data_IF_597060126409
#
_entry.id   IF_597060126409
#
_cell.length_a   1.000
_cell.length_b   1.000
_cell.length_c   1.000
_cell.angle_alpha   90.00
_cell.angle_beta   90.00
_cell.angle_gamma   90.00
#
_symmetry.space_group_name_H-M   'P 1'
#
loop_
_entity.id
_entity.type
_entity.pdbx_description
1 polymer ?
#
# COMPACT_ATOMS: atom_id res chain seq x y z
N UNK A 1 65.02 12.26 -16.09
CA UNK A 1 64.13 12.00 -15.11
C UNK A 1 63.29 12.70 -15.11
N UNK A 2 61.91 12.83 -14.95
CA UNK A 2 60.77 13.39 -15.63
C UNK A 2 60.33 14.20 -14.14
N UNK A 3 59.87 15.83 -13.90
CA UNK A 3 60.02 16.47 -12.97
C UNK A 3 58.13 16.47 -12.86
N UNK A 4 57.89 15.90 -11.98
CA UNK A 4 56.14 16.04 -11.37
C UNK A 4 55.61 17.36 -11.23
N UNK A 5 54.98 17.94 -11.74
CA UNK A 5 54.58 19.89 -11.31
C UNK A 5 53.30 19.28 -10.32
N UNK A 6 53.29 19.51 -9.20
CA UNK A 6 51.60 19.89 -8.56
C UNK A 6 51.21 21.01 -9.10
N UNK A 7 49.51 20.80 -9.45
CA UNK A 7 48.56 21.97 -9.42
C UNK A 7 48.42 22.49 -7.76
N UNK A 8 48.14 23.41 -7.50
CA UNK A 8 47.39 24.27 -6.59
C UNK A 8 45.83 23.85 -6.75
N UNK A 9 45.49 23.03 -5.33
CA UNK A 9 44.07 23.11 -5.31
C UNK A 9 43.50 24.70 -4.45
N UNK A 10 42.82 25.04 -5.27
CA UNK A 10 41.85 26.41 -4.77
C UNK A 10 40.84 26.08 -3.57
N UNK A 11 41.41 26.38 -2.80
CA UNK A 11 40.34 26.64 -1.09
C UNK A 11 38.87 27.84 -1.63
N UNK A 12 38.03 27.22 -1.27
CA UNK A 12 36.93 27.75 -1.55
C UNK A 12 36.28 28.81 -0.02
N UNK A 13 36.42 29.91 -0.37
CA UNK A 13 35.85 30.86 0.72
C UNK A 13 34.73 30.77 1.01
N UNK A 14 34.35 30.53 2.16
CA UNK A 14 33.01 31.20 2.78
C UNK A 14 32.01 31.96 2.75
N UNK A 15 31.00 31.56 2.09
CA UNK A 15 29.91 32.70 1.87
C UNK A 15 29.04 32.84 3.00
N UNK A 16 29.57 34.65 3.69
CA UNK A 16 28.85 34.62 5.03
C UNK A 16 27.34 34.86 4.95
N UNK A 17 26.88 33.99 5.79
CA UNK A 17 24.97 33.79 5.99
C UNK A 17 24.32 34.87 6.72
N UNK A 18 23.03 35.62 6.05
CA UNK A 18 22.39 36.58 6.56
C UNK A 18 22.10 36.45 7.92
N UNK A 19 22.41 37.40 8.75
CA UNK A 19 21.66 37.44 10.03
C UNK A 19 20.30 38.01 10.09
N UNK A 20 19.76 37.63 10.90
CA UNK A 20 18.46 37.47 11.15
C UNK A 20 18.06 39.26 11.36
N UNK A 21 16.81 39.92 10.76
CA UNK A 21 15.86 40.93 10.82
C UNK A 21 15.36 41.39 12.35
N UNK A 22 14.98 42.34 12.95
CA UNK A 22 14.28 42.33 14.29
C UNK A 22 13.29 42.26 13.85
N UNK A 23 12.36 41.30 13.89
CA UNK A 23 11.07 41.11 13.98
C UNK A 23 10.13 42.45 15.16
N UNK A 24 8.96 42.95 14.66
CA UNK A 24 8.45 44.57 15.23
C UNK A 24 7.37 43.58 15.66
N UNK A 25 7.94 44.26 17.44
CA UNK A 25 7.17 44.04 18.71
C UNK A 25 5.60 44.65 18.51
N UNK A 26 4.61 43.46 18.14
CA UNK A 26 2.88 44.45 18.33
C UNK A 26 2.55 45.06 19.37
N UNK A 27 2.26 46.58 19.38
CA UNK A 27 1.89 47.24 19.96
C UNK A 27 0.37 47.12 20.76
N UNK A 28 -0.01 46.48 21.80
CA UNK A 28 -1.51 46.27 22.60
C UNK A 28 -2.12 47.60 23.17
N UNK A 29 -3.56 48.11 22.00
CA UNK A 29 -4.23 49.17 22.32
C UNK A 29 -5.31 48.55 23.04
N UNK A 30 -5.74 49.24 24.30
CA UNK A 30 -6.41 47.94 25.02
C UNK A 30 -8.80 48.50 24.22
N UNK A 31 -8.50 47.55 23.59
CA UNK A 31 -10.24 47.95 22.87
C UNK A 31 -11.01 47.38 24.11
N UNK A 32 -12.33 48.13 23.92
CA UNK A 32 -13.40 48.67 25.03
C UNK A 32 -14.17 47.08 24.92
N UNK A 33 -14.73 46.94 26.16
CA UNK A 33 -15.61 45.94 26.97
C UNK A 33 -16.80 45.76 26.46
N UNK A 34 -17.44 44.98 25.22
CA UNK A 34 -18.93 45.32 25.41
C UNK A 34 -19.89 44.72 26.34
N UNK A 35 -20.78 45.20 26.18
CA UNK A 35 -21.88 44.93 27.77
C UNK A 35 -22.49 43.29 27.00
N UNK A 36 -22.37 42.51 27.40
CA UNK A 36 -22.95 40.98 27.04
C UNK A 36 -24.60 41.27 27.25
N UNK A 37 -25.61 41.71 26.81
CA UNK A 37 -27.15 41.11 27.17
C UNK A 37 -27.32 39.73 26.61
N UNK A 38 -26.89 38.63 27.18
CA UNK A 38 -27.74 37.45 26.95
C UNK A 38 -28.92 37.47 25.60
N UNK A 39 -28.31 37.05 24.66
CA UNK A 39 -29.99 36.55 23.75
C UNK A 39 -29.66 35.07 23.68
N UNK A 40 -30.80 34.41 24.12
CA UNK A 40 -31.10 33.20 24.16
C UNK A 40 -30.84 32.51 22.90
N UNK A 41 -29.84 32.47 22.12
CA UNK A 41 -29.54 31.84 21.15
C UNK A 41 -30.14 30.20 21.20
N UNK A 42 -31.20 30.16 20.43
CA UNK A 42 -31.65 28.56 20.34
C UNK A 42 -30.05 27.61 19.58
N UNK A 43 -29.67 26.62 20.14
CA UNK A 43 -28.73 25.83 20.52
C UNK A 43 -28.91 24.90 18.79
N UNK A 44 -28.53 25.05 17.58
CA UNK A 44 -28.52 24.34 16.36
C UNK A 44 -28.22 23.08 17.13
N UNK A 45 -29.54 22.32 17.55
CA UNK A 45 -29.22 20.61 17.74
C UNK A 45 -28.65 20.13 16.43
N UNK A 46 -27.40 19.64 16.39
CA UNK A 46 -26.80 19.16 15.42
C UNK A 46 -27.31 17.68 15.24
N UNK A 47 -27.85 17.18 14.16
CA UNK A 47 -28.18 15.88 13.67
C UNK A 47 -27.11 14.87 13.79
N UNK A 48 -26.77 13.95 14.76
CA UNK A 48 -26.46 12.98 14.76
C UNK A 48 -26.51 12.24 13.61
N UNK A 49 -25.51 11.95 12.80
CA UNK A 49 -25.67 11.02 11.72
C UNK A 49 -25.98 10.07 12.07
N UNK A 50 -27.19 9.96 11.15
CA UNK A 50 -28.27 8.03 11.39
C UNK A 50 -26.58 7.16 10.91
N UNK A 51 -26.49 6.23 11.78
CA UNK A 51 -25.41 5.24 10.98
C UNK A 51 -26.05 4.57 9.80
N UNK A 52 -25.41 4.74 8.45
CA UNK A 52 -25.57 4.33 7.44
C UNK A 52 -25.30 2.76 7.60
N UNK A 53 -26.65 2.22 7.37
CA UNK A 53 -26.49 0.84 7.04
C UNK A 53 -25.20 0.37 6.93
N UNK A 54 -24.62 -0.17 6.47
CA UNK A 54 -23.66 -1.12 5.76
C UNK A 54 -24.18 -2.28 5.07
N UNK A 55 -24.39 -2.52 3.99
CA UNK A 55 -25.07 -3.69 3.35
C UNK A 55 -24.42 -4.74 3.71
N UNK A 56 -25.74 -5.31 4.54
CA UNK A 56 -25.87 -6.78 5.30
C UNK A 56 -26.35 -7.41 3.60
N UNK A 57 -24.73 -8.51 3.67
CA UNK A 57 -24.70 -9.10 2.54
C UNK A 57 -25.29 -10.49 2.73
N UNK A 58 -26.68 -10.15 2.59
CA UNK A 58 -27.83 -11.69 2.43
C UNK A 58 -27.14 -12.50 1.31
N UNK A 59 -26.84 -13.54 2.19
CA UNK A 59 -26.40 -14.85 1.32
C UNK A 59 -25.36 -15.63 2.55
N UNK A 60 -25.63 -16.99 2.40
CA UNK A 60 -24.46 -17.63 3.02
C UNK A 60 -23.41 -17.79 2.84
N UNK A 61 -22.24 -17.04 3.65
CA UNK A 61 -20.44 -16.84 2.94
C UNK A 61 -19.70 -18.42 2.41
N UNK A 62 -19.76 -17.92 1.50
CA UNK A 62 -18.42 -18.68 0.85
C UNK A 62 -17.25 -19.53 1.82
N UNK A 63 -17.24 -20.73 1.94
CA UNK A 63 -16.14 -21.43 2.34
C UNK A 63 -14.58 -20.52 2.01
N UNK A 64 -13.92 -20.60 3.37
CA UNK A 64 -12.48 -19.89 3.22
C UNK A 64 -12.17 -20.79 1.72
N UNK A 65 -11.15 -20.14 0.91
CA UNK A 65 -10.45 -20.33 -0.15
C UNK A 65 -8.87 -21.74 0.24
N UNK A 66 -8.65 -22.34 0.30
CA UNK A 66 -7.48 -23.25 0.48
C UNK A 66 -6.36 -23.44 -0.42
N UNK A 67 -5.34 -22.36 0.11
CA UNK A 67 -3.94 -22.39 -0.62
C UNK A 67 -3.53 -23.87 -1.07
N UNK A 68 -2.82 -24.13 -2.30
CA UNK A 68 -2.44 -25.31 -2.19
C UNK A 68 -0.75 -24.96 -2.94
N UNK A 69 -0.66 -24.36 -3.25
CA UNK A 69 0.91 -24.33 -4.22
C UNK A 69 0.92 -22.71 -4.57
N UNK A 70 2.31 -22.23 -4.18
CA UNK A 70 3.98 -22.19 -3.65
C UNK A 70 3.31 -23.27 -2.26
N UNK A 71 4.06 -23.96 -1.70
CA UNK A 71 3.78 -24.49 -0.29
C UNK A 71 4.72 -23.25 0.22
N UNK A 72 4.20 -23.32 1.97
CA UNK A 72 4.13 -21.68 2.17
C UNK A 72 6.01 -21.60 2.66
N UNK A 73 6.32 -20.58 2.50
CA UNK A 73 7.98 -20.44 2.99
C UNK A 73 8.88 -20.87 1.42
N UNK A 74 7.98 -21.66 0.40
CA UNK A 74 8.92 -22.19 -0.71
C UNK A 74 9.90 -21.32 -1.13
N UNK A 75 10.97 -21.08 -1.54
CA UNK A 75 12.39 -20.54 -2.32
C UNK A 75 12.04 -20.68 -3.38
N UNK A 76 12.45 -19.96 -4.38
CA UNK A 76 12.66 -19.71 -5.78
C UNK A 76 13.69 -18.80 -6.23
N UNK A 77 13.99 -19.40 -7.64
CA UNK A 77 15.52 -18.85 -7.85
C UNK A 77 14.77 -17.94 -9.08
N UNK A 78 15.77 -16.93 -9.61
CA UNK A 78 15.06 -16.03 -10.82
C UNK A 78 14.76 -16.55 -11.91
N UNK A 79 13.74 -16.67 -12.31
CA UNK A 79 13.33 -16.87 -13.67
C UNK A 79 12.39 -18.23 -13.52
N UNK A 80 12.31 -19.03 -12.23
CA UNK A 80 11.39 -20.04 -11.97
C UNK A 80 10.01 -19.67 -12.09
N UNK A 81 9.13 -20.60 -12.41
CA UNK A 81 7.53 -19.80 -13.14
C UNK A 81 7.01 -20.24 -11.62
N UNK A 82 6.06 -19.13 -10.93
CA UNK A 82 5.97 -19.20 -10.08
C UNK A 82 4.30 -18.99 -10.11
N UNK A 83 3.56 -20.11 -9.99
CA UNK A 83 2.28 -19.96 -9.91
C UNK A 83 1.31 -19.99 -8.36
N UNK A 84 0.62 -18.88 -8.17
CA UNK A 84 -0.12 -19.48 -6.43
C UNK A 84 -1.46 -20.27 -7.03
N UNK A 85 -1.67 -21.14 -6.48
CA UNK A 85 -2.50 -21.75 -7.00
C UNK A 85 -3.47 -22.36 -5.18
N UNK A 86 -5.27 -22.15 -5.73
CA UNK A 86 -6.04 -23.00 -4.62
C UNK A 86 -6.88 -23.20 -4.83
N UNK A 87 -7.82 -24.08 -3.96
CA UNK A 87 -9.13 -24.88 -3.98
C UNK A 87 -10.31 -23.83 -4.33
N UNK A 88 -10.74 -24.40 -4.89
CA UNK A 88 -12.41 -23.41 -5.01
C UNK A 88 -12.88 -23.54 -3.95
N UNK A 89 -13.19 -22.39 -3.30
CA UNK A 89 -14.44 -21.94 -2.31
C UNK A 89 -16.23 -22.33 -2.93
N UNK A 90 -16.02 -23.51 -3.89
CA UNK A 90 -16.94 -24.08 -4.47
C UNK A 90 -17.92 -22.72 -5.43
N UNK A 91 -19.18 -22.87 -5.78
CA UNK A 91 -19.91 -22.21 -7.15
C UNK A 91 -19.31 -20.66 -6.86
N UNK A 92 -19.14 -19.63 -7.69
CA UNK A 92 -18.66 -18.65 -7.54
C UNK A 92 -19.97 -18.13 -8.18
N UNK A 93 -20.87 -17.11 -7.73
CA UNK A 93 -21.72 -16.10 -8.26
C UNK A 93 -21.55 -15.16 -9.60
N UNK A 94 -22.12 -15.02 -10.28
CA UNK A 94 -21.61 -14.24 -11.90
C UNK A 94 -20.68 -13.23 -11.66
N UNK A 95 -21.03 -12.32 -10.49
CA UNK A 95 -20.37 -11.12 -10.07
C UNK A 95 -19.37 -11.47 -8.82
N UNK A 96 -18.69 -12.13 -8.67
CA UNK A 96 -18.33 -13.15 -7.78
C UNK A 96 -16.55 -13.33 -8.21
N UNK A 97 -15.63 -13.31 -7.68
CA UNK A 97 -14.09 -13.65 -7.96
C UNK A 97 -13.10 -14.10 -6.72
N UNK A 98 -12.11 -14.65 -7.31
CA UNK A 98 -10.91 -14.72 -6.35
C UNK A 98 -10.43 -13.23 -6.62
N UNK A 99 -9.85 -12.66 -5.19
CA UNK A 99 -8.75 -11.47 -5.08
C UNK A 99 -7.98 -12.12 -4.47
N UNK A 100 -6.88 -11.99 -5.03
CA UNK A 100 -5.15 -12.29 -4.46
C UNK A 100 -4.59 -10.85 -4.40
N UNK A 101 -4.52 -10.98 -3.14
CA UNK A 101 -3.52 -10.00 -2.07
C UNK A 101 -1.81 -10.47 -2.00
N UNK A 102 -1.23 -9.24 -2.60
CA UNK A 102 0.34 -10.05 -2.73
C UNK A 102 1.54 -8.59 -1.73
N UNK A 103 1.50 -9.30 -0.98
CA UNK A 103 2.56 -8.19 0.07
C UNK A 103 3.80 -8.22 -0.08
N UNK A 104 4.94 -7.22 0.29
CA UNK A 104 6.02 -7.38 0.50
C UNK A 104 6.63 -6.48 0.92
N UNK A 105 8.43 -6.19 1.40
CA UNK A 105 8.57 -5.19 2.23
C UNK A 105 9.54 -4.61 1.26
N UNK A 106 9.38 -2.98 1.04
CA UNK A 106 9.90 -2.24 0.75
C UNK A 106 10.48 -0.91 1.34
N UNK A 107 11.79 -0.60 1.25
CA UNK A 107 12.07 0.56 2.03
C UNK A 107 11.90 0.39 3.49
N UNK A 108 11.59 -1.00 3.96
CA UNK A 108 11.13 -0.97 5.41
C UNK A 108 10.08 -0.70 5.68
N UNK A 109 8.69 -0.35 5.01
CA UNK A 109 7.47 -0.43 4.49
C UNK A 109 6.42 -1.86 4.09
N UNK A 110 5.60 -1.78 4.80
CA UNK A 110 4.86 -3.05 3.80
C UNK A 110 4.14 -2.37 2.45
N UNK A 111 4.27 -2.82 1.20
CA UNK A 111 3.95 -2.72 0.26
C UNK A 111 2.64 -3.78 -0.66
N UNK A 112 1.66 -3.23 -1.24
CA UNK A 112 0.38 -4.09 -1.81
C UNK A 112 0.91 -3.86 -3.50
N UNK A 113 0.96 -5.05 -3.87
CA UNK A 113 0.61 -5.03 -5.58
C UNK A 113 -0.75 -4.92 -5.68
N UNK A 114 -0.61 -4.57 -7.18
CA UNK A 114 -2.40 -4.51 -7.57
C UNK A 114 -2.74 -5.82 -7.59
N UNK A 115 -4.23 -5.63 -6.69
CA UNK A 115 -4.82 -7.51 -6.05
C UNK A 115 -5.68 -7.89 -7.71
N UNK A 116 -5.29 -8.71 -7.86
CA UNK A 116 -6.38 -9.26 -8.91
C UNK A 116 -7.43 -10.23 -8.92
N UNK A 117 -8.12 -9.63 -9.74
CA UNK A 117 -9.16 -10.52 -9.61
C UNK A 117 -9.55 -11.37 -10.81
N UNK A 118 -9.95 -12.82 -10.22
CA UNK A 118 -10.23 -13.92 -11.32
C UNK A 118 -10.88 -14.96 -11.08
N UNK A 119 -11.34 -15.36 -12.25
CA UNK A 119 -12.45 -16.97 -12.25
C UNK A 119 -11.73 -17.82 -11.63
N UNK A 120 -10.44 -18.14 -12.20
CA UNK A 120 -9.59 -19.37 -12.17
C UNK A 120 -9.35 -19.35 -10.47
N UNK A 121 -8.13 -20.60 -10.74
CA UNK A 121 -8.17 -21.17 -9.11
C UNK A 121 -6.82 -21.04 -9.25
N UNK A 122 -6.14 -19.98 -9.77
CA UNK A 122 -4.65 -19.94 -10.19
C UNK A 122 -4.36 -18.66 -10.65
N UNK A 123 -3.04 -18.26 -10.48
CA UNK A 123 -2.33 -16.94 -10.84
C UNK A 123 -1.07 -16.76 -10.99
N UNK A 124 -0.09 -16.42 -11.91
CA UNK A 124 1.28 -15.99 -12.83
C UNK A 124 1.93 -15.39 -11.63
N UNK A 125 2.79 -15.07 -10.48
CA UNK A 125 3.04 -14.18 -9.91
C UNK A 125 4.74 -13.93 -10.42
N UNK A 126 4.85 -14.86 -11.94
CA UNK A 126 6.17 -14.46 -12.21
C UNK A 126 6.11 -13.86 -13.16
N UNK A 127 4.67 -13.77 -13.63
CA UNK A 127 4.42 -12.86 -14.96
C UNK A 127 4.67 -10.97 -14.58
N UNK A 128 4.93 -10.87 -13.37
CA UNK A 128 5.08 -9.69 -12.35
C UNK A 128 6.66 -9.68 -11.88
N UNK A 129 7.26 -10.07 -12.12
CA UNK A 129 8.96 -10.00 -12.06
C UNK A 129 9.56 -8.91 -11.86
N UNK A 130 9.05 -7.99 -11.88
CA UNK A 130 9.66 -6.30 -11.51
C UNK A 130 9.39 -6.81 -10.06
N UNK A 131 8.37 -7.48 -9.46
CA UNK A 131 8.40 -7.11 -7.84
C UNK A 131 9.54 -7.56 -6.81
N UNK A 132 10.47 -8.76 -7.80
CA UNK A 132 11.43 -8.97 -7.37
C UNK A 132 12.46 -7.97 -7.31
N UNK A 133 12.73 -7.01 -7.72
CA UNK A 133 13.22 -6.23 -8.05
C UNK A 133 13.08 -4.73 -7.08
N UNK A 134 11.77 -4.71 -6.88
CA UNK A 134 11.12 -3.86 -5.89
C UNK A 134 11.34 -4.48 -4.17
N UNK A 135 10.87 -5.18 -3.86
CA UNK A 135 11.36 -5.92 -2.60
C UNK A 135 12.32 -6.23 -1.94
N UNK A 136 12.25 -5.53 -1.01
CA UNK A 136 13.72 -5.50 0.45
C UNK A 136 14.86 -6.73 0.17
N UNK A 137 13.78 -8.08 0.68
CA UNK A 137 14.23 -9.19 1.11
C UNK A 137 13.79 -10.45 -0.07
N UNK A 138 13.18 -10.43 -0.83
CA UNK A 138 12.44 -11.16 -2.48
C UNK A 138 11.54 -11.77 -1.03
N UNK A 139 10.93 -11.34 -0.20
CA UNK A 139 10.05 -12.56 0.58
C UNK A 139 8.15 -11.62 -0.11
N UNK A 140 7.63 -12.27 -0.16
CA UNK A 140 6.48 -12.45 -0.76
C UNK A 140 5.03 -13.18 0.16
N UNK A 141 4.37 -12.58 0.61
CA UNK A 141 3.03 -12.90 1.71
C UNK A 141 2.08 -12.67 0.43
N UNK A 142 1.12 -13.94 0.40
CA UNK A 142 0.22 -13.99 -0.37
C UNK A 142 -1.28 -14.59 0.44
N UNK A 143 -1.86 -13.97 0.17
CA UNK A 143 -3.92 -14.73 0.40
C UNK A 143 -4.53 -15.01 -0.86
N UNK A 144 -5.87 -15.18 -0.29
CA UNK A 144 -6.81 -15.31 -1.47
C UNK A 144 -7.86 -15.07 -0.60
N UNK A 145 -9.04 -14.24 -1.01
CA UNK A 145 -10.76 -14.08 -0.99
C UNK A 145 -11.51 -13.98 -1.77
N UNK A 146 -12.54 -14.30 -1.70
CA UNK A 146 -13.70 -14.74 -2.60
C UNK A 146 -14.86 -12.62 -2.18
N UNK A 147 -14.56 -12.20 -3.36
CA UNK A 147 -15.20 -11.10 -3.39
C UNK A 147 -16.72 -10.94 -4.48
N UNK A 148 -17.14 -9.92 -4.11
CA UNK A 148 -18.56 -9.51 -5.32
C UNK A 148 -18.54 -8.32 -5.58
N UNK A 149 -18.06 -8.37 -6.62
CA UNK A 149 -18.06 -7.60 -7.20
C UNK A 149 -18.93 -6.59 -7.45
N UNK A 150 -19.14 -4.94 -7.13
CA UNK A 150 -20.12 -4.19 -6.85
C UNK A 150 -20.11 -2.84 -7.79
N UNK A 151 -18.83 -2.41 -8.45
CA UNK A 151 -18.49 -1.58 -9.33
C UNK A 151 -17.52 -1.38 -9.99
N UNK A 152 -16.93 -0.29 -9.86
CA UNK A 152 -15.19 0.06 -10.75
C UNK A 152 -15.17 1.34 -9.79
N UNK A 153 -13.98 1.74 -9.30
CA UNK A 153 -13.36 2.89 -8.68
C UNK A 153 -13.42 4.09 -9.67
N UNK A 154 -12.51 5.10 -9.40
CA UNK A 154 -12.37 6.58 -10.43
C UNK A 154 -11.14 5.81 -11.64
N UNK A 155 -9.91 4.78 -11.38
CA UNK A 155 -8.66 4.56 -11.91
C UNK A 155 -9.79 3.04 -12.94
N UNK A 156 -10.92 2.87 -12.91
CA UNK A 156 -12.03 1.99 -14.14
C UNK A 156 -11.27 0.37 -13.34
N UNK A 157 -10.23 0.39 -11.74
CA UNK A 157 -10.51 -0.96 -11.11
C UNK A 157 -11.85 -1.31 -10.25
N UNK A 158 -11.86 -2.97 -10.48
CA UNK A 158 -12.98 -3.27 -9.71
C UNK A 158 -12.80 -3.20 -8.28
N UNK A 159 -13.98 -2.82 -7.52
CA UNK A 159 -14.46 -2.82 -6.55
C UNK A 159 -15.37 -3.97 -5.73
N UNK A 160 -15.56 -4.37 -4.76
CA UNK A 160 -16.71 -5.21 -4.49
C UNK A 160 -16.44 -5.24 -2.54
N UNK A 161 -17.29 -6.35 -2.02
CA UNK A 161 -17.60 -6.53 -0.83
C UNK A 161 -17.08 -8.03 -0.72
N UNK A 162 -16.57 -8.69 0.39
CA UNK A 162 -15.94 -9.62 1.00
C UNK A 162 -17.68 -11.20 1.09
N UNK A 163 -17.60 -11.67 0.31
CA UNK A 163 -18.21 -12.95 0.44
C UNK A 163 -17.58 -14.22 0.94
N UNK A 164 -16.49 -14.62 0.87
CA UNK A 164 -15.55 -15.65 1.84
C UNK A 164 -14.84 -14.36 3.59
N UNK A 165 -14.60 -15.07 4.01
CA UNK A 165 -13.32 -14.95 4.69
C UNK A 165 -12.35 -14.98 3.84
N UNK A 166 -10.65 -14.58 4.53
CA UNK A 166 -9.96 -14.55 3.83
C UNK A 166 -9.16 -15.89 4.04
N UNK A 167 -8.17 -16.49 3.33
CA UNK A 167 -7.29 -17.64 3.42
C UNK A 167 -6.46 -17.26 4.53
N UNK A 168 -5.56 -18.34 4.58
CA UNK A 168 -4.15 -18.29 5.62
C UNK A 168 -3.40 -17.47 4.63
N UNK A 169 -2.47 -16.82 5.42
CA UNK A 169 -1.21 -16.23 4.52
C UNK A 169 0.02 -17.21 4.43
N UNK A 170 0.03 -17.23 3.28
CA UNK A 170 1.54 -18.03 2.97
C UNK A 170 2.58 -17.14 2.38
N UNK A 171 3.86 -17.68 2.45
CA UNK A 171 4.82 -16.63 2.24
C UNK A 171 5.96 -17.59 0.86
N UNK A 172 6.60 -17.10 0.41
CA UNK A 172 7.43 -17.61 -0.84
C UNK A 172 8.76 -16.70 -0.52
N UNK A 173 9.93 -16.92 -1.12
CA UNK A 173 11.11 -16.05 -1.52
C UNK A 173 11.25 -16.09 -2.53
N UNK A 174 11.57 -15.56 -3.52
CA UNK A 174 11.76 -15.23 -4.89
C UNK A 174 12.79 -14.64 -4.93
N UNK A 175 14.48 -15.62 -5.01
CA UNK A 175 15.71 -15.00 -5.37
C UNK A 175 16.17 -14.11 -6.63
N UNK A 176 16.41 -12.50 -6.44
CA UNK A 176 17.06 -11.78 -7.73
C UNK A 176 17.86 -13.05 -8.44
N UNK A 177 18.21 -12.50 -9.68
CA UNK A 177 19.35 -12.93 -10.52
C UNK A 177 20.58 -12.71 -9.91
N UNK A 178 21.87 -13.31 -9.52
CA UNK A 178 22.77 -13.35 -9.06
C UNK A 178 24.04 -12.20 -9.96
N UNK A 179 24.17 -11.07 -9.32
CA UNK A 179 24.19 -9.81 -10.23
C UNK A 179 23.93 -8.88 -10.76
N UNK A 180 22.18 -8.43 -9.83
CA UNK A 180 21.72 -7.47 -10.15
C UNK A 180 21.90 -6.66 -8.73
N UNK A 181 22.42 -5.24 -8.86
CA UNK A 181 22.62 -4.59 -7.52
C UNK A 181 21.17 -3.91 -7.52
N UNK A 182 20.71 -3.89 -6.01
CA UNK A 182 19.11 -3.21 -6.12
C UNK A 182 19.53 -2.02 -6.77
N UNK A 183 18.20 -1.41 -6.90
CA UNK A 183 18.09 -0.35 -7.60
C UNK A 183 18.33 0.91 -6.68
N UNK A 184 19.17 1.86 -7.43
CA UNK A 184 19.17 3.07 -6.17
C UNK A 184 17.98 3.77 -5.53
N UNK A 185 17.96 4.39 -4.57
CA UNK A 185 16.79 4.92 -3.52
C UNK A 185 16.40 6.24 -4.41
N UNK A 186 15.25 6.03 -4.58
CA UNK A 186 14.85 7.75 -5.58
C UNK A 186 15.16 8.75 -4.79
#
# INVERSE_FOLDING_TARGET
APTLTTVPTSTRTPTPTPSPSPTATPSMTPSQTPSLTPSLTAIPTTAVPTPTSSPTVTGTPLPVPQLSSPEDGQVFSAGDEIILEWQSAGTLPLDGYYVITVTYSRLGDTWYDETPWTKDTNWALSEHDYLVDLSDDGKFYWSVQVMRQTGLDAEEKPIGIAISPSSETWSLTWQRARGTPPPPPP
#
